data_IF_267818025952
#
_entry.id   IF_267818025952
#
_cell.length_a   1.000
_cell.length_b   1.000
_cell.length_c   1.000
_cell.angle_alpha   90.00
_cell.angle_beta   90.00
_cell.angle_gamma   90.00
#
_symmetry.space_group_name_H-M   'P 1'
#
loop_
_entity.id
_entity.type
_entity.pdbx_description
1 polymer ?
#
# COMPACT_ATOMS: atom_id res chain seq x y z
N UNK A 1 -0.15 3.08 24.63
CA UNK A 1 -1.26 3.88 25.55
C UNK A 1 -2.76 3.04 24.99
N UNK A 2 -3.14 2.40 25.67
CA UNK A 2 -5.14 2.23 25.46
C UNK A 2 -5.50 3.07 26.04
N UNK A 3 -6.53 2.99 25.28
CA UNK A 3 -7.41 4.10 25.65
C UNK A 3 -8.97 3.04 25.92
N UNK A 4 -8.98 3.69 28.06
CA UNK A 4 -10.11 2.94 28.12
C UNK A 4 -10.82 4.39 29.23
N UNK A 5 -11.88 4.89 28.93
CA UNK A 5 -12.64 6.10 29.38
C UNK A 5 -12.73 6.87 28.78
N UNK A 6 -13.85 8.09 28.61
CA UNK A 6 -14.67 9.11 27.29
C UNK A 6 -13.03 10.06 27.54
N UNK A 7 -12.27 9.22 26.52
CA UNK A 7 -11.07 10.44 25.83
C UNK A 7 -11.60 11.17 24.87
N UNK A 8 -11.23 13.10 25.47
CA UNK A 8 -12.00 14.13 25.05
C UNK A 8 -10.65 14.07 23.58
N UNK A 9 -11.09 13.91 22.43
CA UNK A 9 -10.11 14.16 21.29
C UNK A 9 -10.29 15.16 21.31
N UNK A 10 -8.66 15.83 21.10
CA UNK A 10 -8.42 16.99 20.08
C UNK A 10 -7.01 17.07 19.26
N UNK A 11 -7.43 16.84 18.14
CA UNK A 11 -6.86 16.04 17.28
C UNK A 11 -6.63 16.88 16.05
N UNK A 12 -5.60 17.67 15.16
CA UNK A 12 -5.50 17.19 13.67
C UNK A 12 -5.97 16.54 13.08
N UNK A 13 -6.41 16.17 11.96
CA UNK A 13 -7.08 15.04 11.28
C UNK A 13 -7.32 15.14 9.77
N UNK A 14 -6.92 14.70 8.66
CA UNK A 14 -6.73 14.61 7.56
C UNK A 14 -7.93 14.06 7.10
N UNK A 15 -8.77 14.41 5.94
CA UNK A 15 -9.67 13.86 5.50
C UNK A 15 -9.50 12.48 4.45
N UNK A 16 -9.04 11.66 4.51
CA UNK A 16 -8.58 10.66 3.42
C UNK A 16 -9.65 9.78 2.62
N UNK A 17 -11.03 9.58 2.96
CA UNK A 17 -11.88 8.54 2.42
C UNK A 17 -13.37 9.13 2.72
N UNK A 18 -14.46 8.94 2.06
CA UNK A 18 -15.67 8.73 2.35
C UNK A 18 -16.96 7.54 2.15
N UNK A 19 -18.21 7.48 3.01
CA UNK A 19 -18.91 6.95 3.27
C UNK A 19 -20.20 6.57 3.00
N UNK A 20 -20.68 6.08 2.98
CA UNK A 20 -22.91 6.71 2.72
C UNK A 20 -22.96 7.44 4.21
N UNK A 21 -22.42 6.89 5.52
CA UNK A 21 -23.07 7.87 6.39
C UNK A 21 -21.75 8.71 7.07
N UNK A 22 -20.99 8.99 6.24
CA UNK A 22 -19.82 9.77 7.34
C UNK A 22 -18.39 10.18 6.28
N UNK A 23 -17.46 10.53 7.14
CA UNK A 23 -16.06 10.64 6.62
C UNK A 23 -14.94 9.79 7.46
N UNK A 24 -14.16 9.89 6.83
CA UNK A 24 -12.54 8.91 7.70
C UNK A 24 -11.75 10.04 7.70
N UNK A 25 -11.27 10.47 8.76
CA UNK A 25 -9.72 11.18 8.86
C UNK A 25 -9.11 10.21 9.52
N UNK A 26 -8.05 10.81 9.40
CA UNK A 26 -6.59 9.80 9.35
C UNK A 26 -5.71 11.20 10.46
N UNK A 27 -5.14 10.94 11.10
CA UNK A 27 -3.79 11.22 12.42
C UNK A 27 -2.91 11.25 11.49
N UNK A 28 -1.53 12.06 11.78
CA UNK A 28 0.06 11.75 11.49
C UNK A 28 0.80 10.05 11.81
N UNK A 29 0.41 9.51 12.74
CA UNK A 29 0.37 8.12 12.39
C UNK A 29 -0.37 6.89 11.90
N UNK A 30 -0.86 7.85 11.12
CA UNK A 30 -2.01 6.87 10.05
C UNK A 30 -3.24 5.85 10.50
N UNK A 31 -3.39 6.50 12.07
CA UNK A 31 -4.66 5.93 12.60
C UNK A 31 -5.77 6.77 11.85
N UNK A 32 -6.83 5.62 11.62
CA UNK A 32 -8.25 6.28 11.25
C UNK A 32 -9.22 6.30 11.95
N UNK A 33 -9.69 7.43 12.06
CA UNK A 33 -10.74 7.88 13.20
C UNK A 33 -12.40 8.06 11.91
N UNK A 34 -13.59 7.29 12.41
CA UNK A 34 -15.00 7.64 11.54
C UNK A 34 -15.52 8.63 11.96
N UNK A 35 -16.17 9.81 11.47
CA UNK A 35 -16.86 10.89 11.65
C UNK A 35 -18.51 10.83 10.95
N UNK A 36 -19.54 11.04 11.56
CA UNK A 36 -20.46 11.12 10.85
C UNK A 36 -21.45 12.48 10.35
N UNK A 37 -19.98 13.15 9.57
CA UNK A 37 -20.58 14.52 9.08
C UNK A 37 -20.20 14.08 7.67
N UNK A 38 -21.30 14.77 6.67
CA UNK A 38 -21.01 14.50 5.26
C UNK A 38 -20.78 15.53 4.83
N UNK A 39 -20.14 15.98 3.75
CA UNK A 39 -19.38 17.43 3.63
C UNK A 39 -18.07 18.10 3.37
N UNK A 40 -17.30 16.71 4.06
CA UNK A 40 -16.20 17.70 4.49
C UNK A 40 -15.34 17.38 3.07
N UNK A 41 -14.13 18.30 2.88
CA UNK A 41 -13.54 18.06 1.63
C UNK A 41 -12.32 17.16 1.79
N UNK A 42 -11.97 15.72 0.53
CA UNK A 42 -10.96 15.09 0.93
C UNK A 42 -9.09 16.03 1.06
N UNK A 43 -8.48 15.29 1.77
CA UNK A 43 -7.01 15.82 1.90
C UNK A 43 -7.13 17.44 2.29
N UNK A 44 -8.51 18.00 2.87
CA UNK A 44 -7.83 19.15 4.00
C UNK A 44 -8.06 18.64 5.00
N UNK A 45 -7.31 19.38 5.98
CA UNK A 45 -7.37 19.26 7.10
C UNK A 45 -8.20 19.51 8.13
N UNK A 46 -8.70 19.31 9.52
CA UNK A 46 -9.55 19.45 10.59
C UNK A 46 -9.22 19.09 11.74
N UNK A 47 -9.22 20.19 12.79
CA UNK A 47 -9.19 20.50 14.13
C UNK A 47 -10.53 19.74 14.96
N UNK A 48 -10.28 18.81 15.16
CA UNK A 48 -11.36 17.92 15.81
C UNK A 48 -11.19 17.60 17.39
N UNK A 49 -12.44 18.57 18.14
CA UNK A 49 -13.02 18.33 19.08
C UNK A 49 -14.04 17.29 19.53
N UNK A 50 -14.05 16.51 20.46
CA UNK A 50 -15.13 15.64 21.00
C UNK A 50 -14.50 14.48 21.28
N UNK A 51 -15.68 13.16 21.68
CA UNK A 51 -15.51 12.09 22.49
C UNK A 51 -15.32 11.06 21.41
N UNK A 52 -14.15 10.21 21.61
CA UNK A 52 -13.46 8.85 21.23
C UNK A 52 -14.11 7.49 21.95
N UNK A 53 -14.91 7.29 20.74
CA UNK A 53 -15.65 5.59 21.00
C UNK A 53 -15.04 4.60 19.77
N UNK A 54 -14.98 3.28 20.64
CA UNK A 54 -15.02 2.16 19.56
C UNK A 54 -15.92 1.63 18.84
N UNK A 55 -15.56 1.74 17.54
CA UNK A 55 -16.71 1.22 17.02
C UNK A 55 -17.65 0.08 16.80
N UNK A 56 -18.15 0.03 17.12
CA UNK A 56 -19.25 -1.34 16.87
C UNK A 56 -19.64 -1.96 15.78
N UNK A 57 -19.27 -1.62 14.32
CA UNK A 57 -19.06 -1.51 12.91
C UNK A 57 -18.37 -2.41 12.12
N UNK A 58 -18.24 -3.65 12.32
CA UNK A 58 -17.67 -4.92 11.61
C UNK A 58 -16.89 -4.50 10.07
N UNK A 59 -17.98 -4.14 9.37
CA UNK A 59 -17.23 -3.38 8.64
C UNK A 59 -16.31 -2.05 8.14
N UNK A 60 -16.69 -1.39 9.30
CA UNK A 60 -15.45 -0.52 9.33
C UNK A 60 -13.92 -0.89 10.08
N UNK A 61 -14.50 -2.26 11.07
CA UNK A 61 -12.90 -2.81 11.51
C UNK A 61 -12.14 -3.38 9.95
N UNK A 62 -12.99 -3.91 9.54
CA UNK A 62 -12.22 -4.68 8.42
C UNK A 62 -11.68 -3.61 7.16
N UNK A 63 -12.11 -2.54 6.95
CA UNK A 63 -11.12 -1.53 6.73
C UNK A 63 -9.71 -0.53 7.66
N UNK A 64 -9.64 -1.13 8.91
CA UNK A 64 -9.10 -0.72 9.99
C UNK A 64 -9.34 0.51 10.58
N UNK A 65 -10.71 0.85 10.26
CA UNK A 65 -11.33 2.21 11.51
C UNK A 65 -11.91 1.56 12.45
N UNK A 66 -11.48 1.60 13.36
CA UNK A 66 -11.60 0.85 14.98
C UNK A 66 -12.66 2.02 15.88
N UNK A 67 -12.23 3.20 15.83
CA UNK A 67 -13.07 4.32 16.20
C UNK A 67 -13.29 5.35 16.07
N UNK A 68 -14.16 5.48 16.21
CA UNK A 68 -15.28 6.96 15.71
C UNK A 68 -15.17 8.05 16.92
N UNK A 69 -15.30 9.37 15.98
CA UNK A 69 -15.44 10.49 17.12
C UNK A 69 -16.88 11.21 17.00
N UNK A 70 -17.63 10.95 18.06
CA UNK A 70 -18.71 12.14 18.33
C UNK A 70 -18.05 13.94 18.66
N UNK A 71 -18.29 14.53 17.16
CA UNK A 71 -17.30 15.98 16.97
C UNK A 71 -18.16 17.15 18.73
N UNK A 72 -17.63 17.72 18.82
CA UNK A 72 -18.40 18.79 19.98
C UNK A 72 -18.57 19.76 18.62
N UNK A 73 -17.32 20.03 18.21
CA UNK A 73 -16.75 21.31 17.01
C UNK A 73 -15.66 20.78 16.26
N UNK A 74 -16.02 21.09 14.86
CA UNK A 74 -14.85 20.74 13.49
C UNK A 74 -14.69 22.23 13.15
N UNK A 75 -13.51 22.70 13.02
CA UNK A 75 -12.48 23.79 12.23
C UNK A 75 -11.64 23.52 10.80
N UNK A 76 -11.92 23.78 9.98
CA UNK A 76 -11.17 23.59 8.80
C UNK A 76 -9.84 23.99 9.31
N UNK A 77 -8.59 23.50 8.91
CA UNK A 77 -7.37 24.05 9.27
C UNK A 77 -7.02 24.89 8.07
N UNK A 78 -6.93 25.94 7.07
CA UNK A 78 -6.37 26.34 6.33
C UNK A 78 -5.24 26.45 6.24
N UNK A 79 -3.92 26.11 7.59
CA UNK A 79 -2.94 26.24 7.12
C UNK A 79 -2.61 24.72 6.46
N UNK A 80 -2.62 23.79 6.86
CA UNK A 80 -2.29 22.66 5.95
C UNK A 80 -3.11 21.95 4.87
N UNK A 81 -4.08 23.04 4.51
CA UNK A 81 -4.68 23.07 3.42
C UNK A 81 -4.25 22.47 1.94
N UNK A 82 -2.97 22.89 2.11
CA UNK A 82 -1.73 23.28 1.19
C UNK A 82 -2.44 21.71 -0.54
N UNK A 83 -2.53 20.56 0.21
CA UNK A 83 -2.94 19.18 0.00
C UNK A 83 -4.21 19.08 -0.65
N UNK A 84 -5.40 19.89 -0.38
CA UNK A 84 -6.34 20.21 -1.09
C UNK A 84 -6.37 20.63 -2.25
N UNK A 85 -5.60 22.32 -2.20
CA UNK A 85 -5.50 23.43 -2.85
C UNK A 85 -4.84 22.71 -4.26
N UNK A 86 -4.23 21.97 -4.51
CA UNK A 86 -3.48 21.41 -5.29
C UNK A 86 -4.25 20.08 -5.84
N UNK A 87 -4.69 19.68 -5.29
CA UNK A 87 -5.85 18.11 -5.62
C UNK A 87 -6.86 18.99 -6.63
N UNK A 88 -7.43 20.12 -5.65
CA UNK A 88 -8.53 20.71 -6.89
C UNK A 88 -7.55 21.34 -7.90
N UNK A 89 -6.75 22.10 -8.23
CA UNK A 89 -6.24 22.47 -9.07
C UNK A 89 -5.71 21.60 -10.09
N UNK A 90 -5.40 20.52 -9.73
CA UNK A 90 -5.36 19.44 -11.02
C UNK A 90 -6.63 18.54 -11.57
N UNK A 91 -7.31 18.52 -10.54
CA UNK A 91 -8.72 17.83 -10.83
C UNK A 91 -9.83 18.89 -11.68
N UNK A 92 -9.59 20.61 -11.38
CA UNK A 92 -10.52 21.01 -12.19
C UNK A 92 -9.62 21.05 -14.25
N UNK A 93 -8.25 20.65 -14.22
CA UNK A 93 -8.24 20.35 -15.38
C UNK A 93 -8.19 19.00 -16.22
N UNK A 94 -8.09 17.84 -15.58
CA UNK A 94 -8.72 16.39 -16.19
C UNK A 94 -9.19 15.62 -14.85
N UNK A 95 -9.94 14.64 -15.29
CA UNK A 95 -10.72 13.19 -13.97
C UNK A 95 -9.81 12.26 -14.46
N UNK A 96 -8.58 12.17 -15.65
CA UNK A 96 -7.46 11.08 -15.62
C UNK A 96 -6.79 11.45 -13.62
N UNK A 97 -6.90 12.96 -13.28
CA UNK A 97 -6.30 12.72 -11.84
C UNK A 97 -7.08 12.52 -10.91
N UNK A 98 -8.15 12.72 -11.04
CA UNK A 98 -9.06 12.03 -9.59
C UNK A 98 -8.95 10.24 -9.71
N UNK A 99 -9.22 10.27 -11.40
CA UNK A 99 -9.16 8.81 -11.06
C UNK A 99 -8.01 7.44 -11.61
N UNK A 100 -7.11 8.21 -11.86
CA UNK A 100 -5.39 7.49 -11.98
C UNK A 100 -4.68 8.13 -10.91
N UNK A 101 -4.29 9.46 -11.12
CA UNK A 101 -3.00 9.78 -10.68
C UNK A 101 -2.99 10.33 -8.93
N UNK A 102 -4.12 10.42 -8.41
CA UNK A 102 -4.50 10.76 -7.24
C UNK A 102 -4.37 8.95 -6.58
N UNK A 103 -5.24 8.39 -6.96
CA UNK A 103 -5.29 6.55 -6.44
C UNK A 103 -3.53 6.12 -7.04
N UNK A 104 -2.73 5.81 -7.70
CA UNK A 104 -1.56 5.57 -8.32
C UNK A 104 -0.59 6.08 -7.07
N UNK A 105 -0.30 7.65 -7.75
CA UNK A 105 0.74 8.10 -7.31
C UNK A 105 0.89 8.68 -5.47
N UNK A 106 -0.18 9.16 -5.16
CA UNK A 106 -0.64 9.69 -3.98
C UNK A 106 -1.63 8.24 -3.24
N UNK A 107 -2.05 7.71 -3.46
CA UNK A 107 -2.84 6.29 -2.93
C UNK A 107 -4.28 6.96 -2.19
N UNK A 108 -4.65 8.03 -2.92
CA UNK A 108 -5.76 8.88 -2.53
C UNK A 108 -6.95 8.61 -3.27
N UNK A 109 -8.06 7.86 -2.95
CA UNK A 109 -9.41 7.51 -3.49
C UNK A 109 -10.56 8.70 -3.56
N UNK A 110 -10.87 9.26 -4.57
CA UNK A 110 -12.13 9.85 -4.56
C UNK A 110 -13.41 9.25 -3.95
N UNK A 111 -14.48 10.49 -3.51
CA UNK A 111 -16.05 10.30 -3.66
C UNK A 111 -16.49 9.85 -4.65
N UNK A 112 -16.36 10.11 -5.77
CA UNK A 112 -16.87 9.59 -7.12
C UNK A 112 -16.59 8.31 -7.30
N UNK A 113 -17.17 7.69 -7.73
CA UNK A 113 -17.03 5.86 -7.92
C UNK A 113 -15.54 5.93 -8.92
N UNK A 114 -14.90 5.29 -8.18
CA UNK A 114 -13.89 5.51 -9.31
C UNK A 114 -13.68 4.18 -10.14
N UNK A 115 -14.18 3.98 -11.42
CA UNK A 115 -14.38 2.86 -12.09
C UNK A 115 -12.77 2.62 -12.51
N UNK A 116 -11.83 3.42 -12.61
CA UNK A 116 -10.04 2.24 -12.73
C UNK A 116 -9.69 1.94 -11.53
N UNK A 117 -9.92 2.08 -10.64
CA UNK A 117 -9.38 1.40 -9.37
C UNK A 117 -10.34 -0.04 -9.35
N UNK A 118 -11.72 0.69 -9.36
CA UNK A 118 -12.73 -1.01 -9.37
C UNK A 118 -12.23 -1.81 -10.85
N UNK A 119 -12.10 -1.64 -11.82
CA UNK A 119 -11.97 -2.12 -13.04
C UNK A 119 -10.33 -3.10 -12.72
N UNK A 120 -9.69 -1.89 -12.04
CA UNK A 120 -8.12 -3.30 -11.81
C UNK A 120 -8.61 -3.99 -10.78
N UNK A 121 -9.54 -3.68 -9.40
CA UNK A 121 -8.97 -4.77 -8.38
C UNK A 121 -10.01 -6.02 -9.46
N UNK A 122 -11.14 -5.71 -10.26
CA UNK A 122 -11.93 -7.03 -10.99
C UNK A 122 -10.60 -7.57 -11.28
N UNK A 123 -9.87 -7.33 -12.26
CA UNK A 123 -8.77 -7.78 -12.40
C UNK A 123 -7.53 -8.73 -11.79
N UNK A 124 -8.04 -8.28 -10.53
CA UNK A 124 -6.92 -9.12 -9.20
C UNK A 124 -5.50 -8.49 -9.51
N UNK A 125 -5.52 -7.47 -9.77
CA UNK A 125 -4.05 -6.86 -10.29
C UNK A 125 -3.55 -5.43 -9.04
N UNK A 126 -5.10 -5.45 -8.38
CA UNK A 126 -4.76 -3.79 -7.75
C UNK A 126 -3.44 -4.05 -6.31
N UNK A 127 -3.32 -5.26 -5.91
CA UNK A 127 -1.97 -4.90 -5.13
C UNK A 127 -0.77 -4.53 -5.86
N UNK A 128 -0.56 -4.55 -7.40
CA UNK A 128 0.21 -4.22 -8.20
C UNK A 128 0.23 -2.57 -8.44
N UNK A 129 -1.52 -2.42 -8.01
CA UNK A 129 -1.59 -0.58 -9.06
C UNK A 129 -1.57 0.50 -7.23
N UNK A 130 -1.98 -0.37 -6.34
CA UNK A 130 -1.64 0.70 -4.79
C UNK A 130 -0.18 0.64 -4.87
N UNK A 131 -0.36 1.98 -4.00
CA UNK A 131 1.01 2.24 -3.47
C UNK A 131 1.65 1.03 -2.55
N UNK A 132 3.22 0.53 -3.67
CA UNK A 132 3.50 -0.79 -2.75
C UNK A 132 5.05 -0.66 -2.68
N UNK A 133 5.69 -1.81 -2.05
CA UNK A 133 6.99 -1.66 -2.14
C UNK A 133 8.06 -1.52 -3.31
N UNK A 134 7.24 -1.77 -4.63
CA UNK A 134 7.82 -1.91 -5.82
C UNK A 134 7.66 -0.22 -6.00
N UNK A 135 6.85 0.06 -6.01
CA UNK A 135 6.81 1.43 -6.13
C UNK A 135 8.00 2.46 -5.49
N UNK A 136 8.46 2.55 -4.39
CA UNK A 136 9.33 2.66 -3.45
C UNK A 136 10.74 2.44 -3.99
N UNK A 137 10.63 1.49 -4.21
CA UNK A 137 11.96 1.09 -4.79
C UNK A 137 12.64 1.40 -6.63
N UNK A 138 11.36 1.57 -7.20
CA UNK A 138 11.44 1.66 -8.30
C UNK A 138 12.09 3.04 -8.61
N UNK A 139 10.42 4.20 -7.71
CA UNK A 139 11.53 5.78 -7.92
C UNK A 139 12.29 5.98 -7.12
N UNK A 140 12.85 5.35 -5.74
CA UNK A 140 14.47 5.17 -4.78
C UNK A 140 15.61 5.04 -6.19
N UNK A 141 15.66 4.30 -6.92
CA UNK A 141 16.47 3.46 -7.71
C UNK A 141 16.47 4.42 -9.01
N UNK A 142 15.44 5.20 -9.30
CA UNK A 142 15.62 6.11 -10.65
C UNK A 142 15.59 7.61 -10.41
N UNK A 143 15.70 7.66 -8.99
CA UNK A 143 16.03 9.19 -8.72
C UNK A 143 17.34 8.75 -8.35
N UNK A 144 18.32 7.56 -7.95
CA UNK A 144 19.39 7.18 -7.15
C UNK A 144 20.08 7.29 -8.36
N UNK A 145 20.19 6.83 -9.22
CA UNK A 145 20.43 6.49 -10.74
C UNK A 145 20.53 8.37 -11.46
N UNK A 146 19.52 9.53 -11.53
CA UNK A 146 19.68 10.14 -12.02
C UNK A 146 20.87 11.62 -11.48
N UNK A 147 20.74 10.80 -10.10
CA UNK A 147 21.71 11.99 -9.29
C UNK A 147 23.02 11.55 -8.96
N UNK A 148 23.05 9.92 -9.33
CA UNK A 148 24.27 9.51 -8.85
C UNK A 148 25.42 10.10 -8.97
N UNK A 149 26.06 11.14 -10.21
CA UNK A 149 27.00 11.57 -10.06
C UNK A 149 27.26 12.52 -9.16
N UNK A 150 26.48 12.79 -8.28
CA UNK A 150 26.14 14.39 -7.56
C UNK A 150 26.07 13.68 -5.88
N UNK A 151 25.41 12.50 -5.91
CA UNK A 151 24.79 12.59 -4.56
C UNK A 151 25.12 10.33 -4.77
N UNK A 152 26.26 10.15 -4.56
CA UNK A 152 26.91 9.07 -4.91
C UNK A 152 26.29 7.56 -3.55
N UNK A 153 25.96 8.32 -2.52
CA UNK A 153 25.35 7.56 -1.09
C UNK A 153 23.56 7.99 -1.49
N UNK A 154 23.34 8.12 -2.61
CA UNK A 154 21.82 8.84 -2.30
C UNK A 154 21.13 9.67 -1.27
N UNK A 155 21.49 10.44 -0.79
CA UNK A 155 20.85 11.44 0.25
C UNK A 155 19.86 12.27 -0.37
N UNK A 156 20.06 12.91 -1.53
CA UNK A 156 19.05 13.19 -1.78
C UNK A 156 18.17 12.06 -2.44
N UNK A 157 18.20 11.44 -3.11
CA UNK A 157 16.80 10.54 -3.13
C UNK A 157 15.98 9.58 -2.09
N UNK A 158 16.82 9.56 -0.76
CA UNK A 158 16.00 9.23 0.38
C UNK A 158 15.36 10.55 0.98
N UNK A 159 16.10 11.78 0.81
CA UNK A 159 15.48 13.10 1.06
C UNK A 159 13.61 13.06 0.48
N UNK A 160 14.53 12.96 -1.09
CA UNK A 160 13.16 12.93 -1.96
C UNK A 160 12.21 12.10 -1.45
N UNK A 161 12.28 11.18 -1.16
CA UNK A 161 12.07 9.82 -0.83
C UNK A 161 10.89 10.07 0.76
N UNK A 162 11.87 11.06 1.64
CA UNK A 162 11.05 10.98 2.69
C UNK A 162 9.69 12.15 2.63
N UNK A 163 9.71 13.29 1.68
CA UNK A 163 9.18 14.21 1.28
C UNK A 163 8.25 13.45 0.42
N UNK A 164 8.39 12.62 -0.35
CA UNK A 164 7.14 12.02 -1.30
C UNK A 164 6.28 11.10 -0.12
N UNK A 165 6.53 10.95 0.84
CA UNK A 165 6.27 9.39 1.97
C UNK A 165 5.40 11.25 2.56
N UNK A 166 5.42 11.50 3.11
CA UNK A 166 4.26 12.96 4.09
C UNK A 166 3.63 12.95 3.62
N UNK A 167 3.50 13.06 1.42
CA UNK A 167 2.32 13.65 0.83
C UNK A 167 1.08 12.36 0.75
N UNK A 168 1.91 11.18 0.47
CA UNK A 168 0.78 10.31 -0.23
C UNK A 168 0.37 9.47 1.16
N UNK A 169 -1.46 8.88 0.98
CA UNK A 169 -1.85 8.57 1.98
C UNK A 169 -1.19 7.18 2.71
N UNK A 170 -1.11 7.16 3.63
CA UNK A 170 0.17 6.16 4.96
C UNK A 170 -1.07 5.21 5.29
N UNK A 171 -1.42 4.44 3.91
CA UNK A 171 -1.59 2.98 3.99
C UNK A 171 -0.20 2.33 4.47
N UNK A 172 -1.09 0.32 5.22
CA UNK A 172 -0.02 -0.42 5.47
C UNK A 172 1.31 -0.83 5.21
N UNK A 173 1.06 -0.88 3.32
CA UNK A 173 1.69 -1.09 2.39
C UNK A 173 2.97 0.01 2.07
N UNK A 174 2.53 1.23 2.03
CA UNK A 174 3.39 2.38 2.27
C UNK A 174 4.32 2.53 3.18
N UNK A 175 3.64 2.37 4.29
CA UNK A 175 4.29 2.79 5.84
C UNK A 175 5.75 1.81 5.76
N UNK A 176 5.26 0.10 5.28
CA UNK A 176 5.92 -0.67 5.25
C UNK A 176 7.23 -0.18 4.46
N UNK A 177 7.08 -0.28 2.89
CA UNK A 177 7.53 0.10 1.88
C UNK A 177 8.78 1.32 2.18
N UNK A 178 8.65 2.42 2.71
CA UNK A 178 9.12 3.24 3.06
C UNK A 178 10.17 3.22 4.22
N UNK A 179 9.85 2.72 5.14
CA UNK A 179 9.97 1.91 6.71
C UNK A 179 11.36 1.06 6.06
N UNK A 180 11.15 0.14 5.28
CA UNK A 180 12.27 -0.73 5.40
C UNK A 180 13.05 -0.17 3.86
N UNK A 181 12.69 0.95 3.26
CA UNK A 181 14.02 0.81 2.64
C UNK A 181 14.69 2.21 3.52
N UNK A 182 14.11 2.62 4.09
CA UNK A 182 15.00 4.03 4.92
C UNK A 182 15.76 3.39 6.07
N UNK A 183 15.90 1.62 6.32
CA UNK A 183 16.38 1.09 7.44
C UNK A 183 17.19 0.20 6.12
N UNK A 184 16.95 -0.28 5.66
CA UNK A 184 17.76 -0.98 3.91
C UNK A 184 18.74 0.35 3.58
N UNK A 185 18.40 1.29 3.53
CA UNK A 185 19.18 2.54 2.65
C UNK A 185 20.45 3.05 4.37
N UNK A 186 20.10 2.93 5.05
CA UNK A 186 21.21 3.05 6.81
C UNK A 186 22.08 1.89 6.56
N UNK A 187 21.45 0.72 6.21
CA UNK A 187 21.99 -0.50 6.71
C UNK A 187 23.27 -0.70 5.36
N UNK A 188 22.77 -0.34 4.23
CA UNK A 188 24.03 0.29 3.47
C UNK A 188 25.13 0.85 3.83
N UNK A 189 24.40 1.95 4.39
CA UNK A 189 25.81 3.04 4.60
C UNK A 189 26.75 2.40 5.70
N UNK A 190 26.33 1.72 6.49
CA UNK A 190 27.16 0.83 7.33
C UNK A 190 27.45 0.11 7.11
N UNK A 191 27.63 -1.03 6.17
CA UNK A 191 27.86 -2.07 6.09
C UNK A 191 28.49 -2.23 4.25
N UNK A 192 29.90 -2.85 5.23
CA UNK A 192 30.75 -2.83 3.97
C UNK A 192 30.62 -3.35 2.66
N UNK A 193 30.82 -2.73 1.27
CA UNK A 193 30.12 -3.26 -0.15
C UNK A 193 29.54 -5.18 -0.39
N UNK A 194 31.09 -5.98 0.36
CA UNK A 194 31.41 -6.89 0.11
C UNK A 194 30.32 -8.24 1.42
N UNK A 195 29.87 -7.24 1.90
CA UNK A 195 28.88 -8.13 2.91
C UNK A 195 27.18 -8.49 1.95
N UNK A 196 26.81 -9.51 2.58
CA UNK A 196 25.18 -9.59 1.67
C UNK A 196 24.23 -8.88 3.23
N UNK A 197 23.46 -8.19 2.95
CA UNK A 197 22.54 -7.26 3.56
C UNK A 197 21.41 -8.66 3.79
N UNK A 198 20.82 -9.06 4.70
CA UNK A 198 19.53 -9.64 5.34
C UNK A 198 18.61 -8.86 4.93
N UNK A 199 18.39 -9.06 3.97
CA UNK A 199 16.42 -8.28 3.93
C UNK A 199 15.42 -9.03 4.75
N UNK A 200 15.53 -10.27 5.03
CA UNK A 200 14.55 -10.64 5.70
C UNK A 200 14.80 -10.08 7.63
N UNK A 201 16.29 -9.69 7.93
CA UNK A 201 15.92 -8.96 9.28
C UNK A 201 15.73 -7.71 9.33
N UNK A 202 15.59 -7.01 7.92
CA UNK A 202 15.26 -6.10 7.90
C UNK A 202 13.98 -5.59 7.73
N UNK A 203 13.25 -6.75 7.41
CA UNK A 203 11.74 -7.11 7.42
C UNK A 203 10.84 -7.17 8.32
N UNK A 204 11.75 -8.01 9.26
CA UNK A 204 11.43 -7.98 10.21
C UNK A 204 11.11 -7.07 11.74
N UNK A 205 12.49 -6.00 11.20
CA UNK A 205 12.53 -4.86 12.20
C UNK A 205 11.87 -3.84 11.24
N UNK A 206 11.36 -3.91 10.30
CA UNK A 206 9.97 -2.76 9.81
C UNK A 206 9.06 -3.80 10.20
N UNK A 207 8.86 -4.60 10.44
CA UNK A 207 7.44 -5.38 11.08
C UNK A 207 7.27 -4.85 12.95
N UNK A 208 8.10 -4.95 13.36
CA UNK A 208 8.09 -4.36 14.64
C UNK A 208 7.77 -2.70 14.66
N UNK A 209 8.67 -2.01 14.08
CA UNK A 209 8.79 -0.58 14.04
C UNK A 209 7.26 0.09 13.45
N UNK A 210 6.63 -0.59 12.39
CA UNK A 210 5.33 -0.48 12.11
C UNK A 210 4.17 -0.84 13.20
N UNK A 211 4.79 -1.75 14.10
CA UNK A 211 3.36 -2.11 14.49
C UNK A 211 3.87 -1.53 15.97
N UNK A 212 5.04 -0.78 16.78
CA UNK A 212 4.80 -0.28 17.49
C UNK A 212 4.39 1.07 17.35
N UNK A 213 4.86 2.36 15.70
CA UNK A 213 3.82 3.49 15.77
C UNK A 213 2.75 3.24 15.80
N UNK A 214 1.90 2.26 14.66
CA UNK A 214 0.49 2.16 15.19
C UNK A 214 -0.36 0.78 14.99
N UNK A 215 -0.13 0.03 16.82
CA UNK A 215 -0.60 -1.28 16.70
C UNK A 215 -2.18 -1.66 15.97
N UNK A 216 -2.97 -0.65 15.88
CA UNK A 216 -3.99 -1.02 15.09
C UNK A 216 -3.96 -1.40 13.58
N UNK A 217 -2.69 -1.04 13.01
CA UNK A 217 -2.71 -1.49 12.07
C UNK A 217 -2.27 -3.17 11.42
N UNK A 218 -2.41 -3.92 12.18
CA UNK A 218 -1.92 -5.61 12.52
C UNK A 218 -3.14 -5.91 12.49
N UNK A 219 -4.26 -5.25 12.96
CA UNK A 219 -5.67 -5.69 12.86
C UNK A 219 -6.00 -5.26 10.91
N UNK A 220 -5.31 -5.11 10.50
CA UNK A 220 -5.67 -4.59 8.77
C UNK A 220 -5.44 -5.58 7.91
N UNK A 221 -6.44 -5.88 6.99
CA UNK A 221 -5.95 -7.03 6.38
C UNK A 221 -5.19 -7.06 5.42
N UNK A 222 -4.79 -5.67 4.83
CA UNK A 222 -3.61 -5.50 4.03
C UNK A 222 -2.41 -5.25 4.52
N UNK A 223 -2.24 -5.12 5.63
CA UNK A 223 -1.43 -5.04 6.93
C UNK A 223 -0.41 -6.89 6.66
N UNK A 224 -1.39 -7.73 7.04
CA UNK A 224 -1.00 -9.13 6.77
C UNK A 224 -0.66 -9.50 5.32
N UNK A 225 -1.49 -9.24 4.41
CA UNK A 225 -1.36 -8.92 2.90
C UNK A 225 0.11 -9.02 2.32
N UNK A 226 0.30 -7.55 3.28
CA UNK A 226 1.53 -7.00 2.67
C UNK A 226 2.57 -7.65 3.22
N UNK A 227 2.83 -7.97 4.50
CA UNK A 227 3.97 -8.73 5.44
C UNK A 227 4.26 -10.06 4.55
N UNK A 228 3.08 -11.01 4.38
CA UNK A 228 3.16 -12.49 4.49
C UNK A 228 4.12 -12.41 3.45
N UNK A 229 3.22 -11.60 2.11
CA UNK A 229 3.82 -11.75 0.57
C UNK A 229 5.46 -11.16 0.69
N UNK A 230 5.81 -10.17 1.71
CA UNK A 230 7.44 -10.02 1.06
C UNK A 230 7.89 -11.12 1.88
N UNK A 231 7.97 -11.57 3.22
CA UNK A 231 8.16 -12.53 4.14
C UNK A 231 8.72 -13.90 3.16
N UNK A 232 7.35 -14.39 2.00
CA UNK A 232 7.46 -15.60 1.23
C UNK A 232 8.13 -15.09 0.05
N UNK A 233 8.78 -13.54 -0.07
CA UNK A 233 9.53 -13.72 -1.51
C UNK A 233 10.97 -13.33 -1.15
N UNK A 234 11.24 -12.59 0.41
CA UNK A 234 12.83 -12.98 0.67
C UNK A 234 13.11 -14.74 1.34
N UNK A 235 11.81 -14.85 1.77
CA UNK A 235 11.86 -16.43 2.12
C UNK A 235 12.42 -17.44 0.73
N UNK A 236 11.65 -17.07 0.00
CA UNK A 236 11.63 -17.97 -1.36
C UNK A 236 13.42 -17.66 -2.49
N UNK A 237 13.88 -16.40 -1.82
CA UNK A 237 15.36 -15.96 -2.63
C UNK A 237 16.43 -17.23 -2.15
N UNK A 238 16.40 -18.20 -2.99
CA UNK A 238 17.60 -18.53 -2.82
C UNK A 238 19.04 -18.38 -3.34
N UNK A 239 20.00 -18.29 -2.90
CA UNK A 239 21.21 -18.29 -3.89
C UNK A 239 21.49 -18.71 -5.18
N UNK A 240 20.97 -18.20 -6.45
CA UNK A 240 21.92 -18.61 -7.53
C UNK A 240 21.26 -20.26 -8.23
N UNK A 241 20.47 -21.05 -8.11
CA UNK A 241 19.65 -21.76 -8.82
C UNK A 241 19.43 -20.89 -10.18
N UNK A 242 19.97 -21.78 -11.30
CA UNK A 242 19.34 -21.76 -12.80
C UNK A 242 17.75 -22.55 -12.87
N UNK A 243 17.03 -22.39 -11.93
CA UNK A 243 15.90 -22.92 -12.27
C UNK A 243 14.70 -21.90 -13.20
N UNK A 244 13.59 -22.19 -13.65
CA UNK A 244 13.31 -21.48 -14.92
C UNK A 244 12.28 -20.56 -13.87
N UNK A 245 12.62 -18.92 -13.74
CA UNK A 245 12.03 -17.67 -13.17
C UNK A 245 10.82 -17.97 -13.29
N UNK A 246 10.56 -18.32 -14.35
CA UNK A 246 8.76 -18.79 -14.54
C UNK A 246 8.09 -19.07 -13.19
N UNK A 247 8.86 -20.24 -12.81
CA UNK A 247 8.37 -21.26 -11.84
C UNK A 247 8.32 -20.78 -10.49
N UNK A 248 9.47 -19.64 -9.47
CA UNK A 248 9.67 -19.28 -8.67
C UNK A 248 8.16 -18.12 -8.38
N UNK A 249 8.00 -17.53 -9.67
CA UNK A 249 7.01 -15.83 -10.03
C UNK A 249 5.43 -17.09 -9.77
N UNK A 250 5.15 -18.36 -10.74
CA UNK A 250 3.73 -19.08 -10.13
C UNK A 250 3.93 -19.20 -8.81
N UNK A 251 4.78 -19.98 -8.47
CA UNK A 251 5.13 -19.94 -6.44
C UNK A 251 4.42 -19.32 -5.76
N UNK A 252 5.04 -17.52 -6.05
CA UNK A 252 4.61 -16.17 -5.69
C UNK A 252 2.93 -16.20 -5.74
N UNK A 253 2.70 -16.48 -7.11
CA UNK A 253 1.73 -16.17 -7.45
C UNK A 253 0.11 -16.88 -6.55
N UNK A 254 0.41 -18.28 -6.77
CA UNK A 254 -0.39 -18.86 -5.86
C UNK A 254 -0.13 -18.64 -4.52
N UNK A 255 1.09 -18.06 -3.84
CA UNK A 255 0.56 -17.79 -2.77
C UNK A 255 -0.18 -16.41 -2.64
N UNK A 256 0.12 -15.69 -3.43
CA UNK A 256 -0.82 -14.04 -3.82
C UNK A 256 -2.35 -14.81 -4.29
N UNK A 257 -2.48 -15.30 -4.46
CA UNK A 257 -4.08 -15.71 -5.22
C UNK A 257 -4.51 -16.35 -3.76
N UNK A 258 -3.83 -17.68 -2.60
CA UNK A 258 -4.52 -18.30 -1.62
C UNK A 258 -5.03 -16.77 -0.67
N UNK A 259 -3.54 -15.57 -0.44
CA UNK A 259 -3.93 -15.00 0.19
C UNK A 259 -4.96 -13.68 0.21
N UNK A 260 -5.33 -13.41 -1.44
CA UNK A 260 -6.68 -12.98 -1.64
C UNK A 260 -7.71 -13.33 -1.44
N UNK A 261 -8.07 -14.62 -1.45
CA UNK A 261 -9.19 -15.60 -1.52
C UNK A 261 -9.12 -15.41 -0.04
N UNK A 262 -8.56 -15.82 1.15
CA UNK A 262 -8.57 -15.72 2.38
C UNK A 262 -9.28 -14.55 2.66
N UNK A 263 -8.58 -13.10 2.31
CA UNK A 263 -8.56 -11.55 2.62
C UNK A 263 -10.01 -10.99 2.21
N UNK A 264 -10.58 -11.49 0.97
CA UNK A 264 -11.40 -10.94 -0.18
C UNK A 264 -12.63 -11.44 -0.77
N UNK A 265 -12.25 -13.22 -0.62
CA UNK A 265 -13.44 -14.11 -0.81
C UNK A 265 -13.87 -14.18 -2.40
N UNK A 266 -12.69 -13.74 -3.20
CA UNK A 266 -13.54 -13.19 -4.65
C UNK A 266 -11.67 -13.39 -5.41
N UNK A 267 -11.74 -13.70 -6.56
CA UNK A 267 -10.06 -14.01 -7.10
C UNK A 267 -10.89 -14.33 -8.87
N UNK A 268 -9.69 -13.31 -9.41
CA UNK A 268 -9.65 -13.39 -11.07
C UNK A 268 -8.93 -14.59 -11.27
N UNK A 269 -9.50 -15.49 -12.15
CA UNK A 269 -8.38 -16.36 -12.70
C UNK A 269 -7.39 -16.72 -14.06
N UNK A 270 -7.87 -15.49 -14.24
CA UNK A 270 -6.19 -14.84 -15.33
C UNK A 270 -5.69 -13.74 -14.75
N UNK A 271 -6.21 -13.56 -13.11
CA UNK A 271 -5.05 -12.06 -12.80
C UNK A 271 -3.47 -13.07 -12.71
N UNK A 272 -3.22 -14.10 -12.74
CA UNK A 272 -1.70 -14.71 -13.26
C UNK A 272 -1.12 -13.92 -14.68
N UNK A 273 -2.05 -14.17 -15.79
CA UNK A 273 -1.70 -13.71 -16.65
C UNK A 273 -1.58 -12.40 -16.65
N UNK A 274 -2.39 -11.67 -16.59
CA UNK A 274 -2.81 -10.05 -15.97
C UNK A 274 -1.65 -9.85 -15.21
N UNK A 275 -1.13 -10.20 -14.37
CA UNK A 275 0.39 -9.65 -13.56
C UNK A 275 1.16 -9.80 -13.86
N UNK A 276 1.66 -11.40 -14.95
CA UNK A 276 2.90 -11.10 -16.01
C UNK A 276 2.70 -9.70 -16.77
N UNK A 277 1.66 -9.33 -17.39
CA UNK A 277 1.76 -8.52 -18.48
C UNK A 277 1.57 -7.31 -18.23
N UNK A 278 1.25 -6.87 -17.25
CA UNK A 278 0.65 -5.59 -16.73
C UNK A 278 2.58 -5.42 -16.00
N UNK A 279 3.10 -6.33 -15.40
CA UNK A 279 4.30 -6.08 -14.52
C UNK A 279 5.23 -5.90 -15.66
N UNK A 280 5.12 -5.54 -17.03
CA UNK A 280 6.42 -5.57 -17.71
C UNK A 280 6.05 -3.99 -18.22
N UNK A 281 5.11 -3.45 -18.18
CA UNK A 281 4.54 -1.90 -18.71
C UNK A 281 4.09 -1.35 -17.89
N UNK A 282 3.79 -1.53 -16.05
CA UNK A 282 3.17 -0.63 -15.38
C UNK A 282 4.43 -0.19 -14.40
N UNK A 283 5.56 -0.77 -14.29
CA UNK A 283 6.73 -0.16 -13.99
C UNK A 283 7.03 1.43 -14.49
N UNK A 284 6.90 1.37 -16.31
CA UNK A 284 7.14 2.60 -16.78
C UNK A 284 6.20 3.41 -16.86
N UNK A 285 4.73 3.11 -16.23
CA UNK A 285 3.77 3.83 -16.16
C UNK A 285 3.43 4.78 -14.78
N UNK A 286 3.88 3.89 -13.52
CA UNK A 286 4.13 4.67 -12.71
C UNK A 286 5.44 5.25 -12.60
N UNK A 287 6.33 5.42 -13.36
CA UNK A 287 7.81 6.62 -12.96
C UNK A 287 6.86 7.40 -14.74
N UNK A 288 6.86 7.43 -14.91
CA UNK A 288 5.91 8.35 -16.13
C UNK A 288 4.96 8.97 -15.09
N UNK A 289 3.85 8.50 -14.88
CA UNK A 289 3.26 9.24 -13.43
C UNK A 289 3.65 9.91 -12.82
N UNK A 290 4.61 9.69 -11.83
CA UNK A 290 5.46 9.81 -11.05
C UNK A 290 6.38 11.37 -11.34
N UNK A 291 6.63 11.32 -12.47
CA UNK A 291 7.39 12.37 -13.06
C UNK A 291 6.97 13.87 -13.79
N UNK A 292 5.91 13.42 -14.11
CA UNK A 292 5.04 13.93 -15.44
C UNK A 292 3.59 14.51 -14.52
N UNK A 293 3.07 13.98 -13.56
CA UNK A 293 2.07 14.76 -12.83
C UNK A 293 2.03 15.98 -13.10
N UNK A 294 2.66 17.22 -12.44
CA UNK A 294 2.80 18.10 -12.58
C UNK A 294 2.30 18.57 -14.28
N UNK A 295 2.68 17.69 -15.03
CA UNK A 295 2.36 18.27 -16.67
C UNK A 295 1.32 17.70 -17.09
N UNK A 296 -0.05 18.66 -17.37
CA UNK A 296 -1.61 18.29 -17.33
C UNK A 296 -1.46 17.12 -18.90
N UNK A 297 -0.94 17.58 -19.86
CA UNK A 297 -0.80 16.71 -21.55
C UNK A 297 -0.56 15.75 -20.87
N UNK A 298 0.55 15.54 -20.66
CA UNK A 298 1.23 14.10 -20.60
C UNK A 298 0.77 13.41 -19.48
N UNK A 299 0.53 13.68 -18.85
CA UNK A 299 -0.76 13.07 -17.60
C UNK A 299 -1.94 12.64 -18.28
N UNK A 300 -2.38 13.02 -19.07
CA UNK A 300 -3.30 12.97 -19.76
C UNK A 300 -3.48 11.42 -20.56
N UNK A 301 -2.39 11.94 -21.86
CA UNK A 301 -2.17 10.92 -22.55
C UNK A 301 -1.48 9.14 -21.74
N UNK A 302 -1.01 9.32 -20.87
CA UNK A 302 0.10 8.58 -19.98
C UNK A 302 -1.28 7.91 -19.39
N UNK A 303 -2.53 8.40 -18.77
CA UNK A 303 -3.32 8.31 -17.76
C UNK A 303 -4.62 7.45 -18.74
N UNK A 304 -4.77 7.79 -20.14
CA UNK A 304 -5.75 7.80 -20.78
C UNK A 304 -5.36 6.12 -21.60
N UNK A 305 -3.66 5.81 -21.70
CA UNK A 305 -3.44 5.31 -21.91
C UNK A 305 -3.42 3.83 -21.25
N UNK A 306 -3.09 3.94 -19.68
CA UNK A 306 -3.52 2.94 -18.61
C UNK A 306 -4.93 2.32 -18.76
N UNK A 307 -6.01 3.55 -18.89
CA UNK A 307 -7.09 2.93 -18.62
C UNK A 307 -7.56 2.71 -19.95
N UNK A 308 -6.83 2.59 -21.06
CA UNK A 308 -7.40 1.89 -22.32
C UNK A 308 -7.21 0.63 -22.23
N UNK A 309 -5.58 -0.05 -21.51
CA UNK A 309 -4.85 -1.12 -21.32
C UNK A 309 -5.96 -1.82 -20.29
N UNK A 310 -6.38 -1.15 -19.06
CA UNK A 310 -7.04 -2.03 -18.69
C UNK A 310 -8.61 -2.49 -19.13
N UNK A 311 -9.13 -1.46 -19.84
CA UNK A 311 -10.18 -1.50 -20.18
C UNK A 311 -10.13 -2.80 -21.09
N UNK A 312 -9.08 -2.51 -22.43
CA UNK A 312 -9.01 -4.23 -22.86
C UNK A 312 -9.07 -5.95 -22.18
N UNK A 313 -8.18 -5.26 -20.95
CA UNK A 313 -7.91 -7.06 -20.25
C UNK A 313 -9.49 -7.06 -19.37
N UNK A 314 -10.37 -6.26 -18.77
CA UNK A 314 -11.74 -6.33 -18.22
C UNK A 314 -12.16 -7.09 -19.69
N UNK A 315 -12.38 -6.58 -21.22
CA UNK A 315 -13.33 -7.71 -21.93
C UNK A 315 -13.05 -9.24 -21.84
N UNK A 316 -11.48 -10.01 -21.24
CA UNK A 316 -11.26 -10.96 -20.88
C UNK A 316 -11.22 -11.56 -19.52
N UNK A 317 -12.22 -10.90 -19.01
CA UNK A 317 -11.92 -10.98 -17.13
C UNK A 317 -13.35 -12.30 -17.01
N UNK A 318 -12.94 -12.86 -15.63
CA UNK A 318 -14.06 -13.85 -15.37
C UNK A 318 -13.49 -14.04 -13.93
N UNK A 319 -14.55 -13.17 -13.65
CA UNK A 319 -14.47 -13.14 -12.00
C UNK A 319 -15.40 -14.24 -11.48
N UNK A 320 -14.46 -15.03 -9.94
CA UNK A 320 -15.35 -16.39 -9.61
C UNK A 320 -15.51 -15.46 -8.16
N UNK A 321 -16.68 -15.86 -7.69
CA UNK A 321 -16.83 -15.49 -6.03
C UNK A 321 -17.14 -16.85 -5.31
N UNK A 322 -16.13 -17.05 -4.16
CA UNK A 322 -16.07 -18.02 -3.48
C UNK A 322 -16.73 -17.66 -2.32
N UNK A 323 -17.65 -17.91 -1.97
CA UNK A 323 -18.67 -18.40 -0.34
C UNK A 323 -17.90 -19.09 0.56
N UNK A 324 -16.66 -18.94 0.92
CA UNK A 324 -16.02 -19.48 1.99
C UNK A 324 -16.38 -19.64 3.66
N UNK A 325 -16.49 -21.05 3.87
CA UNK A 325 -17.42 -21.16 5.29
C UNK A 325 -16.22 -20.61 6.22
N UNK A 326 -16.48 -19.95 7.22
CA UNK A 326 -15.76 -19.41 8.68
C UNK A 326 -14.58 -21.01 8.54
N UNK A 327 -14.53 -22.59 8.58
CA UNK A 327 -14.16 -23.79 8.56
C UNK A 327 -12.62 -23.48 7.44
N UNK A 328 -13.58 -23.14 6.50
CA UNK A 328 -12.17 -23.23 4.78
C UNK A 328 -11.38 -21.73 5.21
N UNK A 329 -11.67 -20.51 5.55
CA UNK A 329 -10.69 -19.54 6.11
C UNK A 329 -9.62 -20.09 7.43
N UNK A 330 -10.16 -20.69 8.37
CA UNK A 330 -9.24 -21.32 9.02
C UNK A 330 -8.26 -22.52 8.67
N UNK A 331 -8.63 -23.49 7.71
CA UNK A 331 -7.86 -24.55 6.84
C UNK A 331 -6.94 -23.45 6.40
N UNK A 332 -7.35 -22.17 5.23
CA UNK A 332 -6.48 -22.01 4.36
C UNK A 332 -5.50 -20.74 5.52
N UNK A 333 -5.82 -20.78 6.52
CA UNK A 333 -4.77 -19.91 7.10
C UNK A 333 -3.89 -20.36 7.48
N UNK A 334 -3.91 -21.51 8.12
CA UNK A 334 -3.31 -23.22 8.61
C UNK A 334 -2.49 -23.65 7.40
N UNK A 335 -2.84 -23.74 6.12
CA UNK A 335 -2.15 -23.69 4.79
C UNK A 335 -1.07 -23.24 4.06
N UNK A 336 -1.59 -21.78 4.85
CA UNK A 336 -0.23 -20.17 4.46
C UNK A 336 0.55 -20.42 5.50
N UNK A 337 0.03 -20.91 6.38
CA UNK A 337 1.07 -20.63 7.93
C UNK A 337 2.07 -22.33 7.84
N UNK A 338 1.82 -23.13 7.24
CA UNK A 338 2.45 -24.73 7.11
C UNK A 338 3.19 -24.20 5.83
N UNK A 339 3.31 -23.33 5.20
CA UNK A 339 3.64 -23.14 4.03
C UNK A 339 5.10 -22.32 4.13
N UNK A 340 4.86 -21.07 5.23
CA UNK A 340 5.41 -20.16 5.59
C UNK A 340 6.25 -20.98 6.54
N UNK A 341 5.94 -22.20 7.01
CA UNK A 341 6.70 -22.76 7.97
C UNK A 341 7.80 -23.57 6.90
N UNK A 342 7.44 -24.22 6.56
CA UNK A 342 7.79 -25.16 5.28
C UNK A 342 9.07 -24.07 4.53
N UNK A 343 8.95 -22.79 4.23
CA UNK A 343 10.23 -22.03 3.89
C UNK A 343 10.89 -21.92 4.84
N UNK A 344 10.48 -21.56 6.28
CA UNK A 344 11.35 -21.58 7.29
C UNK A 344 12.48 -22.98 7.08
N UNK A 345 12.38 -23.94 7.73
CA UNK A 345 12.72 -25.26 7.29
C UNK A 345 13.79 -25.37 6.57
N UNK A 346 13.23 -25.25 5.38
CA UNK A 346 14.59 -25.47 4.32
C UNK A 346 15.57 -24.55 4.33
N UNK A 347 15.52 -23.55 5.30
CA UNK A 347 16.66 -22.24 5.15
C UNK A 347 17.89 -22.68 6.42
N UNK A 348 17.17 -23.90 7.34
CA UNK A 348 17.73 -23.88 8.30
C UNK A 348 18.85 -25.33 8.04
N UNK A 349 18.56 -26.00 6.68
CA UNK A 349 19.45 -27.02 6.25
C UNK A 349 20.28 -26.82 5.66
N UNK A 350 20.46 -25.48 4.90
CA UNK A 350 21.92 -24.77 4.68
C UNK A 350 22.58 -24.12 5.21
N UNK A 351 22.43 -23.94 6.52
CA UNK A 351 23.44 -23.10 7.94
C UNK A 351 24.52 -23.81 8.25
N UNK A 352 24.14 -25.09 8.07
CA UNK A 352 25.31 -26.34 8.88
C UNK A 352 26.40 -26.94 8.02
N UNK A 353 26.29 -26.42 6.59
CA UNK A 353 27.36 -27.50 5.91
C UNK A 353 28.57 -26.50 4.93
N UNK A 354 28.49 -24.93 5.57
CA UNK A 354 29.62 -24.35 5.56
C UNK A 354 30.04 -23.77 6.66
N UNK A 355 30.61 -24.12 7.65
CA UNK A 355 31.80 -24.10 8.31
C UNK A 355 33.00 -24.55 7.78
#
# INVERSE_FOLDING_TARGET
MFFDSENKANANLECISFYSKGSVLQNWYGRKFFIEKNGLKLLSHYDVNGTIFKTKDMNLWAKGIYYQIKFDQIQENNLWNWKFKIYNFYISKSDVYEEIVFPIVFGFISQKKNNFIFDVNKLGIIHLVVISGLHFNIIFNSLSKIFRKIDPKSIISITLMLFYYLIINKSPSANRAFIFLLIYWIYKQITPEKEQINKFKILFFTFLITSFINPTQVLNNGFWLSYLLCFSLYGMQKPQLKKSIIFDYFKIWILSILLVVFFSSQFNVFSFLYSLFFNLFYEFFIISLFIFWPVWPLTFFIGNALKLIVNNLLFFTIVWKIEINWINQILLALLTFAYQCFLFKTKKVKTILYN
#
